data_IF_739589650648
#
_entry.id   IF_739589650648
#
_cell.length_a   1.000
_cell.length_b   1.000
_cell.length_c   1.000
_cell.angle_alpha   90.00
_cell.angle_beta   90.00
_cell.angle_gamma   90.00
#
_symmetry.space_group_name_H-M   'P 1'
#
loop_
_entity.id
_entity.type
_entity.pdbx_description
1 polymer ?
#
# COMPACT_ATOMS: atom_id res chain seq x y z
N UNK A 1 20.35 27.64 -47.08
CA UNK A 1 21.01 27.39 -46.01
C UNK A 1 19.90 26.80 -44.75
N UNK A 2 19.19 25.61 -44.81
CA UNK A 2 18.46 25.30 -43.77
C UNK A 2 18.61 24.75 -43.01
N UNK A 3 18.88 25.24 -41.22
CA UNK A 3 18.89 24.30 -40.15
C UNK A 3 18.15 23.99 -39.43
N UNK A 4 17.14 22.94 -39.94
CA UNK A 4 15.92 22.07 -39.36
C UNK A 4 16.34 21.76 -37.82
N UNK A 5 15.88 21.80 -36.62
CA UNK A 5 16.69 21.46 -35.45
C UNK A 5 15.19 20.74 -35.05
N UNK A 6 15.44 19.52 -35.33
CA UNK A 6 14.76 17.81 -34.89
C UNK A 6 14.70 18.33 -33.34
N UNK A 7 13.82 18.45 -32.60
CA UNK A 7 13.85 18.18 -31.40
C UNK A 7 12.98 16.81 -30.98
N UNK A 8 14.02 15.74 -30.91
CA UNK A 8 13.77 14.61 -30.46
C UNK A 8 13.40 14.71 -29.14
N UNK A 9 11.75 14.93 -29.02
CA UNK A 9 11.46 14.27 -27.21
C UNK A 9 11.69 13.03 -27.35
N UNK A 10 12.76 13.06 -26.33
CA UNK A 10 12.72 12.25 -25.36
C UNK A 10 11.63 11.64 -24.74
N UNK A 11 10.29 10.86 -25.51
CA UNK A 11 10.11 10.18 -24.80
C UNK A 11 10.64 8.87 -23.56
N UNK A 12 11.18 8.89 -22.79
CA UNK A 12 11.86 8.43 -21.81
C UNK A 12 10.14 7.80 -21.03
N UNK A 13 9.76 6.30 -21.52
CA UNK A 13 9.08 5.31 -20.80
C UNK A 13 9.90 5.32 -19.35
N UNK A 14 8.76 6.50 -18.62
CA UNK A 14 8.67 5.83 -17.48
C UNK A 14 8.09 4.46 -17.08
N UNK A 15 9.38 3.34 -17.56
CA UNK A 15 8.77 2.37 -16.56
C UNK A 15 8.12 2.63 -15.45
N UNK A 16 7.36 1.72 -15.12
CA UNK A 16 6.68 1.39 -14.20
C UNK A 16 7.76 1.12 -12.92
N UNK A 17 8.30 1.99 -11.81
CA UNK A 17 8.96 1.05 -11.08
C UNK A 17 9.27 -0.03 -10.01
N UNK A 18 7.93 -0.84 -10.39
CA UNK A 18 7.34 -1.99 -9.80
C UNK A 18 7.91 -3.19 -10.62
N UNK A 19 8.78 -4.34 -9.69
CA UNK A 19 8.39 -5.61 -10.02
C UNK A 19 7.92 -6.46 -9.13
N UNK A 20 6.83 -7.60 -9.71
CA UNK A 20 6.24 -8.21 -9.50
C UNK A 20 6.51 -9.70 -9.50
N UNK A 21 6.08 -10.65 -9.14
CA UNK A 21 6.48 -12.04 -8.62
C UNK A 21 5.35 -12.37 -7.44
N UNK A 22 5.70 -14.41 -7.86
CA UNK A 22 4.63 -15.09 -7.21
C UNK A 22 5.73 -15.78 -5.97
N UNK A 23 4.89 -15.43 -4.86
CA UNK A 23 5.25 -16.38 -3.59
C UNK A 23 5.55 -17.54 -3.97
N UNK A 24 6.99 -18.32 -3.62
CA UNK A 24 7.12 -19.65 -4.00
C UNK A 24 6.96 -20.71 -3.25
N UNK A 25 6.77 -21.83 -3.12
CA UNK A 25 6.90 -22.66 -2.35
C UNK A 25 7.81 -23.37 -1.96
N UNK A 26 8.56 -23.23 -1.11
CA UNK A 26 10.00 -22.96 -0.36
C UNK A 26 9.96 -24.69 0.37
N UNK A 27 11.50 -25.44 0.52
CA UNK A 27 11.43 -26.03 0.81
C UNK A 27 11.02 -26.30 2.37
N UNK A 28 11.51 -25.22 2.91
CA UNK A 28 11.04 -24.83 4.25
C UNK A 28 9.25 -24.76 4.78
N UNK A 29 8.78 -24.67 3.65
CA UNK A 29 7.01 -24.35 3.85
C UNK A 29 6.48 -25.14 4.87
N UNK A 30 6.75 -26.43 5.22
CA UNK A 30 6.36 -27.81 6.07
C UNK A 30 6.53 -27.06 7.54
N UNK A 31 7.77 -26.07 8.15
CA UNK A 31 8.14 -25.19 8.82
C UNK A 31 6.70 -24.72 9.36
N UNK A 32 6.66 -23.38 8.75
CA UNK A 32 5.37 -22.72 8.79
C UNK A 32 4.41 -23.45 8.88
N UNK A 33 3.82 -24.72 7.96
CA UNK A 33 3.05 -25.70 8.37
C UNK A 33 2.87 -26.17 9.93
N UNK A 34 3.48 -26.31 10.44
CA UNK A 34 4.07 -27.09 11.58
C UNK A 34 3.59 -25.90 13.27
N UNK A 35 3.66 -24.50 12.32
CA UNK A 35 3.46 -23.63 13.66
C UNK A 35 1.34 -23.47 13.55
N UNK A 36 0.91 -23.81 14.64
CA UNK A 36 -0.82 -23.26 14.90
C UNK A 36 -0.70 -22.25 15.10
N UNK A 37 -1.10 -21.10 13.90
CA UNK A 37 -1.57 -19.93 13.90
C UNK A 37 -3.06 -19.80 14.42
N UNK A 38 -3.73 -20.41 14.57
CA UNK A 38 -5.16 -20.26 15.10
C UNK A 38 -5.40 -20.26 16.49
N UNK A 39 -4.17 -20.71 17.55
CA UNK A 39 -4.04 -20.97 18.88
C UNK A 39 -3.51 -19.71 19.29
N UNK A 40 -3.22 -19.18 19.82
CA UNK A 40 -2.77 -17.93 20.58
C UNK A 40 -1.40 -18.60 21.51
N UNK A 41 -2.19 -19.49 22.13
CA UNK A 41 -1.01 -20.15 23.20
C UNK A 41 0.14 -20.65 22.38
N UNK A 42 -0.30 -21.79 21.57
CA UNK A 42 0.65 -22.57 21.22
C UNK A 42 1.43 -22.04 20.15
N UNK A 43 0.58 -20.54 19.29
CA UNK A 43 1.61 -20.14 18.52
C UNK A 43 2.72 -19.57 19.35
N UNK A 44 2.79 -18.49 20.92
CA UNK A 44 3.28 -18.16 21.57
C UNK A 44 4.81 -18.89 21.86
N UNK A 45 3.90 -20.45 22.27
CA UNK A 45 5.18 -21.44 22.37
C UNK A 45 6.07 -21.83 20.91
N UNK A 46 5.64 -21.27 20.21
CA UNK A 46 6.83 -21.91 18.59
C UNK A 46 7.19 -20.97 18.29
N UNK A 47 6.43 -19.35 17.73
CA UNK A 47 6.32 -18.87 16.76
C UNK A 47 7.85 -18.41 17.06
N UNK A 48 8.74 -18.03 18.08
CA UNK A 48 9.73 -16.90 18.36
C UNK A 48 11.19 -17.91 18.22
N UNK A 49 11.16 -18.35 17.13
CA UNK A 49 12.38 -19.27 16.32
C UNK A 49 12.89 -18.56 14.83
N UNK A 50 14.43 -18.56 15.00
CA UNK A 50 15.08 -18.12 13.71
C UNK A 50 14.52 -18.99 12.83
N UNK A 51 14.74 -20.28 13.17
CA UNK A 51 14.52 -21.57 11.97
C UNK A 51 12.84 -21.08 11.36
N UNK A 52 11.69 -20.81 11.98
CA UNK A 52 10.59 -20.33 11.45
C UNK A 52 10.63 -18.87 10.70
N UNK A 53 11.28 -18.09 11.38
CA UNK A 53 11.51 -16.69 10.71
C UNK A 53 12.33 -16.96 9.22
N UNK A 54 13.30 -18.02 9.38
CA UNK A 54 14.04 -17.63 8.09
C UNK A 54 13.04 -18.59 7.06
N UNK A 55 12.29 -19.61 7.41
CA UNK A 55 11.34 -20.09 6.78
C UNK A 55 10.46 -19.03 6.05
N UNK A 56 9.77 -18.23 7.28
CA UNK A 56 9.14 -17.17 6.64
C UNK A 56 9.24 -16.01 5.52
N UNK A 57 10.95 -16.10 5.66
CA UNK A 57 11.41 -14.93 4.56
C UNK A 57 11.57 -16.02 3.45
N UNK A 58 11.69 -17.48 3.37
CA UNK A 58 11.93 -18.04 2.39
C UNK A 58 11.06 -18.36 1.20
N UNK A 59 9.85 -17.92 1.86
CA UNK A 59 8.57 -18.10 0.91
C UNK A 59 8.20 -17.35 0.00
N UNK A 60 9.03 -15.82 0.10
CA UNK A 60 8.77 -14.15 -0.59
C UNK A 60 9.52 -14.56 -1.91
N UNK A 61 8.85 -14.16 -3.08
CA UNK A 61 9.10 -14.03 -4.59
C UNK A 61 10.77 -14.11 -4.55
N UNK A 62 11.04 -14.75 -5.29
CA UNK A 62 12.78 -15.06 -5.85
C UNK A 62 13.35 -13.96 -6.37
N UNK A 63 12.78 -12.68 -7.11
CA UNK A 63 13.49 -11.31 -7.39
C UNK A 63 13.32 -10.79 -6.43
N UNK A 64 12.34 -10.90 -5.54
CA UNK A 64 12.26 -9.92 -4.71
C UNK A 64 13.40 -10.11 -3.65
N UNK A 65 13.23 -11.65 -3.28
CA UNK A 65 14.52 -12.07 -2.62
C UNK A 65 16.07 -11.73 -2.84
N UNK A 66 16.55 -11.40 -4.47
CA UNK A 66 17.49 -10.99 -4.88
C UNK A 66 17.50 -9.48 -4.94
N UNK A 67 16.22 -8.46 -4.95
CA UNK A 67 16.70 -7.54 -4.65
C UNK A 67 17.16 -7.12 -3.39
N UNK A 68 16.72 -7.97 -2.30
CA UNK A 68 16.85 -7.70 -0.84
C UNK A 68 18.20 -8.12 -0.72
N UNK A 69 18.80 -9.12 -1.49
CA UNK A 69 20.51 -9.88 -1.48
C UNK A 69 21.16 -8.42 -2.04
N UNK A 70 20.69 -7.84 -2.94
CA UNK A 70 21.41 -6.74 -3.73
C UNK A 70 21.31 -5.49 -3.02
N UNK A 71 20.25 -5.06 -2.64
CA UNK A 71 20.16 -3.73 -2.35
C UNK A 71 20.36 -3.88 -0.43
N UNK A 72 19.88 -4.69 0.09
CA UNK A 72 20.21 -4.54 1.38
C UNK A 72 21.24 -5.64 2.41
N UNK A 73 21.89 -6.37 0.95
CA UNK A 73 22.71 -7.12 1.40
C UNK A 73 22.49 -8.14 2.78
N UNK A 74 20.72 -8.49 2.70
CA UNK A 74 20.72 -9.44 3.55
C UNK A 74 19.90 -10.59 2.73
N UNK A 75 20.23 -11.41 3.31
CA UNK A 75 19.65 -13.07 2.91
C UNK A 75 18.39 -13.09 4.37
N UNK A 76 17.48 -14.51 3.51
CA UNK A 76 16.42 -15.19 4.74
C UNK A 76 17.13 -15.12 6.23
N UNK A 77 18.30 -15.93 6.29
CA UNK A 77 18.88 -16.28 7.19
C UNK A 77 19.37 -14.68 8.49
N UNK A 78 19.73 -13.92 7.77
CA UNK A 78 19.70 -12.24 8.09
C UNK A 78 19.00 -11.63 8.38
N UNK A 79 17.87 -11.62 7.80
CA UNK A 79 16.28 -11.47 8.12
C UNK A 79 15.60 -11.95 9.06
N UNK A 80 16.16 -13.04 9.28
CA UNK A 80 15.39 -13.89 10.62
C UNK A 80 15.94 -13.89 11.88
N UNK A 81 17.47 -13.50 11.51
CA UNK A 81 17.91 -12.73 12.81
C UNK A 81 17.76 -11.60 13.01
N UNK A 82 17.46 -10.67 12.21
CA UNK A 82 17.13 -9.34 12.89
C UNK A 82 15.80 -9.41 12.95
N UNK A 83 14.64 -10.03 12.86
CA UNK A 83 13.65 -10.00 13.48
C UNK A 83 13.55 -10.94 14.36
N UNK A 84 14.13 -11.99 14.75
CA UNK A 84 14.61 -12.22 16.17
C UNK A 84 15.11 -11.39 17.44
N UNK A 85 15.96 -10.88 16.66
CA UNK A 85 16.35 -9.75 17.53
C UNK A 85 15.32 -8.35 17.43
N UNK A 86 14.58 -7.91 17.06
CA UNK A 86 13.57 -7.16 17.32
C UNK A 86 12.22 -7.54 18.40
N UNK A 87 12.00 -8.62 18.25
CA UNK A 87 10.91 -9.72 18.77
C UNK A 87 10.46 -9.50 20.61
N UNK A 88 11.63 -8.43 21.39
CA UNK A 88 10.90 -8.27 22.56
C UNK A 88 9.72 -7.77 23.18
N UNK A 89 9.23 -7.70 22.64
CA UNK A 89 7.80 -6.65 22.95
C UNK A 89 6.23 -7.42 22.69
N UNK A 90 5.75 -8.24 24.08
CA UNK A 90 4.35 -8.75 23.81
C UNK A 90 3.24 -8.17 23.08
N UNK A 91 3.52 -6.87 22.63
CA UNK A 91 2.63 -6.26 21.73
C UNK A 91 2.60 -7.04 20.52
N UNK A 92 3.95 -7.79 19.71
CA UNK A 92 3.90 -8.43 18.47
C UNK A 92 3.79 -9.16 18.28
N UNK A 93 3.37 -10.70 19.36
CA UNK A 93 3.09 -11.40 18.48
C UNK A 93 2.04 -11.83 17.44
N UNK A 94 1.01 -11.03 17.93
CA UNK A 94 -0.59 -11.37 16.98
C UNK A 94 0.61 -10.19 15.34
N UNK A 95 0.69 -9.29 15.15
CA UNK A 95 1.46 -8.66 14.10
C UNK A 95 2.34 -10.11 13.38
N UNK A 96 3.22 -10.68 14.11
CA UNK A 96 3.76 -11.94 13.37
C UNK A 96 2.86 -13.30 13.35
N UNK A 97 1.77 -13.72 14.11
CA UNK A 97 1.06 -14.67 13.66
C UNK A 97 0.10 -14.56 12.27
N UNK A 98 -0.77 -12.96 12.40
CA UNK A 98 -1.52 -12.78 11.49
C UNK A 98 -0.42 -12.94 9.95
N UNK A 99 1.02 -12.05 9.95
CA UNK A 99 2.06 -12.08 8.86
C UNK A 99 2.49 -14.01 8.40
N UNK A 100 2.40 -14.84 9.61
CA UNK A 100 2.81 -16.08 8.88
C UNK A 100 1.27 -16.71 8.96
N UNK A 101 0.25 -16.08 8.81
CA UNK A 101 -1.06 -17.01 8.31
C UNK A 101 -1.09 -16.61 6.50
N UNK A 102 -1.15 -14.92 6.67
CA UNK A 102 -0.90 -14.73 5.24
C UNK A 102 0.22 -15.15 4.40
N UNK A 103 1.44 -15.18 4.89
CA UNK A 103 2.44 -15.50 3.96
C UNK A 103 2.19 -17.13 3.52
N UNK A 104 2.11 -17.67 4.73
CA UNK A 104 1.82 -18.95 4.25
C UNK A 104 0.48 -19.91 3.05
N UNK A 105 -0.49 -18.63 3.55
CA UNK A 105 -1.26 -18.77 2.48
C UNK A 105 -0.79 -18.54 0.88
N UNK A 106 -0.30 -17.88 1.02
CA UNK A 106 0.03 -17.17 -0.47
C UNK A 106 1.23 -17.54 -0.65
N UNK A 107 2.06 -18.51 -0.03
CA UNK A 107 2.93 -19.33 -0.78
C UNK A 107 2.25 -20.63 -1.10
N UNK A 108 1.30 -21.41 -0.37
CA UNK A 108 0.07 -22.16 -0.75
C UNK A 108 -0.41 -21.94 -2.32
N UNK A 109 -0.90 -20.44 -2.48
CA UNK A 109 -1.97 -20.34 -3.49
C UNK A 109 -0.96 -19.93 -4.76
N UNK A 110 0.37 -19.65 -4.66
CA UNK A 110 1.49 -19.17 -5.02
C UNK A 110 0.98 -17.77 -5.37
N UNK A 111 0.08 -16.87 -4.51
CA UNK A 111 -0.40 -15.19 -4.59
C UNK A 111 1.09 -14.68 -5.08
N UNK A 112 0.50 -13.90 -6.19
CA UNK A 112 1.44 -12.74 -6.99
C UNK A 112 1.12 -11.35 -6.36
N UNK A 113 2.12 -10.86 -6.17
CA UNK A 113 2.75 -9.85 -5.46
C UNK A 113 3.75 -8.55 -6.72
N UNK A 114 3.61 -7.46 -6.04
CA UNK A 114 4.19 -6.41 -6.64
C UNK A 114 5.21 -5.72 -5.31
N UNK A 115 6.19 -4.80 -5.97
CA UNK A 115 7.27 -3.95 -4.92
C UNK A 115 7.45 -3.16 -5.32
N UNK A 116 7.88 -1.95 -5.13
CA UNK A 116 9.20 -0.84 -5.85
C UNK A 116 10.17 -1.12 -5.68
N UNK A 117 11.21 -0.82 -6.63
CA UNK A 117 12.51 -1.00 -6.28
C UNK A 117 13.19 -0.84 -5.36
N UNK A 118 13.99 -2.13 -5.18
CA UNK A 118 14.21 -1.59 -3.73
C UNK A 118 15.90 -0.69 -3.57
N UNK A 119 16.58 -0.69 -4.36
CA UNK A 119 17.49 0.02 -4.77
C UNK A 119 17.76 1.61 -4.44
N UNK A 120 16.08 2.25 -4.92
CA UNK A 120 16.08 3.73 -4.48
C UNK A 120 15.51 4.07 -3.13
N UNK A 121 14.63 3.05 -2.23
CA UNK A 121 14.89 3.06 -0.70
C UNK A 121 15.92 2.87 0.10
N UNK A 122 16.30 4.04 0.50
CA UNK A 122 18.07 4.03 1.34
C UNK A 122 17.13 3.72 2.83
N UNK A 123 18.06 2.83 3.41
CA UNK A 123 17.97 2.60 4.77
C UNK A 123 16.85 2.26 5.28
N UNK A 124 15.69 1.57 4.72
CA UNK A 124 14.62 0.75 4.82
C UNK A 124 13.72 0.09 6.17
N UNK A 125 15.24 0.03 6.78
CA UNK A 125 14.97 -0.48 8.62
C UNK A 125 15.24 0.52 9.42
N UNK A 126 15.83 2.08 9.06
CA UNK A 126 15.91 2.43 9.96
C UNK A 126 14.66 3.45 9.95
N UNK A 127 13.32 2.75 9.50
CA UNK A 127 12.16 3.76 9.38
C UNK A 127 11.08 2.89 9.68
N UNK A 128 11.58 1.68 10.35
CA UNK A 128 10.59 0.03 10.78
C UNK A 128 11.32 -0.52 11.83
N UNK A 129 10.06 -0.31 12.62
CA UNK A 129 10.76 -1.03 13.97
C UNK A 129 10.83 -2.60 13.61
N UNK A 130 11.02 -3.47 12.65
CA UNK A 130 11.72 -4.58 12.27
C UNK A 130 11.55 -4.40 10.71
N UNK A 131 11.69 -5.80 10.14
CA UNK A 131 11.95 -6.04 8.66
C UNK A 131 11.49 -6.77 8.91
N UNK A 132 10.16 -7.42 9.17
CA UNK A 132 8.88 -8.05 8.84
C UNK A 132 7.97 -6.86 8.40
N UNK A 133 8.05 -5.89 9.28
CA UNK A 133 7.07 -4.88 8.87
C UNK A 133 7.69 -4.08 7.98
N UNK A 134 9.10 -4.14 7.65
CA UNK A 134 9.70 -3.08 6.79
C UNK A 134 8.92 -3.83 5.46
N UNK A 135 9.22 -5.09 4.92
CA UNK A 135 8.69 -6.19 3.78
C UNK A 135 7.08 -6.04 3.99
N UNK A 136 6.32 -6.19 4.77
CA UNK A 136 4.90 -6.12 4.82
C UNK A 136 4.19 -4.54 3.95
N UNK A 137 4.99 -3.58 4.27
CA UNK A 137 4.81 -2.24 4.00
C UNK A 137 4.94 -1.92 2.51
N UNK A 138 5.62 -3.07 1.88
CA UNK A 138 6.68 -3.00 0.10
C UNK A 138 5.73 -4.19 -0.56
N UNK A 139 4.98 -4.87 0.18
CA UNK A 139 4.03 -5.69 -0.17
C UNK A 139 2.55 -5.19 -1.19
N UNK A 140 2.67 -4.88 -2.41
CA UNK A 140 1.29 -4.26 -3.24
C UNK A 140 0.44 -5.14 -3.91
N UNK A 141 -0.53 -4.94 -4.12
CA UNK A 141 -1.48 -5.23 -4.84
C UNK A 141 -1.35 -5.37 -6.29
N UNK A 142 -1.50 -6.34 -6.96
CA UNK A 142 -0.43 -6.82 -7.88
C UNK A 142 -1.64 -5.61 -9.14
N UNK A 143 -3.13 -5.58 -8.88
CA UNK A 143 -4.31 -5.39 -9.60
C UNK A 143 -4.61 -4.11 -9.56
N UNK A 144 -3.87 -3.28 -8.59
CA UNK A 144 -4.38 -2.24 -8.23
C UNK A 144 -3.04 -1.28 -7.97
N UNK A 145 -1.95 -1.47 -8.89
CA UNK A 145 -0.88 -0.49 -8.85
C UNK A 145 -0.82 0.30 -10.12
N UNK A 146 -1.22 1.95 -9.44
CA UNK A 146 -1.70 2.91 -10.65
C UNK A 146 -0.24 4.05 -10.71
N UNK A 147 0.28 4.71 -11.80
CA UNK A 147 0.90 5.57 -11.58
C UNK A 147 1.93 6.10 -10.82
N UNK A 148 2.85 4.55 -10.16
CA UNK A 148 3.69 4.29 -9.25
C UNK A 148 3.37 4.35 -7.87
N UNK A 149 2.20 4.77 -7.73
CA UNK A 149 1.28 4.10 -5.92
C UNK A 149 0.77 2.64 -6.10
N UNK A 150 1.60 2.27 -5.16
CA UNK A 150 0.61 0.73 -5.12
C UNK A 150 0.16 0.82 -3.85
N UNK A 151 -1.18 0.40 -4.27
CA UNK A 151 -2.23 -0.31 -3.03
C UNK A 151 -1.67 -1.40 -2.12
N UNK A 152 -1.72 -1.55 -0.60
CA UNK A 152 -1.54 -2.35 0.25
C UNK A 152 -2.50 -3.65 -0.07
N UNK A 153 -2.11 -5.08 0.39
CA UNK A 153 -2.74 -5.95 0.59
C UNK A 153 -3.70 -5.95 2.08
N UNK A 154 -4.69 -5.40 1.97
CA UNK A 154 -5.51 -5.00 3.26
C UNK A 154 -5.54 -6.29 4.32
N UNK A 155 -5.49 -7.12 4.00
CA UNK A 155 -5.78 -8.87 4.71
C UNK A 155 -4.13 -8.71 5.29
N UNK A 156 -3.37 -8.27 4.85
CA UNK A 156 -1.73 -8.18 5.27
C UNK A 156 -1.49 -7.83 6.56
N UNK A 157 -1.48 -7.51 7.84
CA UNK A 157 -1.11 -6.42 8.88
C UNK A 157 -0.13 -5.66 8.25
N UNK A 158 0.10 -4.74 8.61
CA UNK A 158 1.69 -3.10 7.69
C UNK A 158 2.24 -3.00 9.04
N UNK A 159 3.59 -2.64 8.67
CA UNK A 159 4.26 -3.08 9.64
C UNK A 159 4.31 -1.59 9.97
N UNK A 160 5.11 -1.97 11.61
CA UNK A 160 5.08 -0.35 12.05
C UNK A 160 6.19 0.68 11.87
N UNK A 161 5.91 1.54 11.82
CA UNK A 161 6.92 2.98 11.93
C UNK A 161 7.49 2.67 13.20
N UNK A 162 8.59 3.17 13.13
CA UNK A 162 9.94 3.62 14.34
C UNK A 162 8.94 5.04 15.11
N UNK A 163 8.72 4.95 16.10
CA UNK A 163 8.45 6.17 17.04
C UNK A 163 9.58 6.80 17.80
N UNK A 164 11.04 6.29 18.07
CA UNK A 164 12.02 6.85 18.52
C UNK A 164 12.95 7.42 17.34
N UNK A 165 12.34 7.70 15.99
CA UNK A 165 13.67 8.61 14.99
C UNK A 165 12.39 9.16 14.09
N UNK A 166 12.55 10.42 14.02
CA UNK A 166 12.05 11.34 12.85
C UNK A 166 11.72 10.89 11.19
N UNK A 167 11.02 10.48 11.01
CA UNK A 167 11.00 9.93 9.57
C UNK A 167 10.74 11.05 8.38
N UNK A 168 11.74 10.94 7.41
CA UNK A 168 11.38 12.40 6.84
C UNK A 168 11.57 12.39 5.11
N UNK A 169 11.14 12.82 4.54
CA UNK A 169 10.87 12.89 3.17
C UNK A 169 10.56 14.37 2.14
N UNK A 170 12.04 14.17 0.99
CA UNK A 170 12.18 14.86 0.69
C UNK A 170 11.39 15.14 -1.26
N UNK A 171 11.32 16.42 -1.78
CA UNK A 171 10.68 16.35 -2.79
C UNK A 171 11.12 15.67 -3.55
N UNK A 172 12.08 15.10 -3.89
CA UNK A 172 12.41 14.64 -4.89
C UNK A 172 11.54 12.61 -4.96
N UNK A 173 11.15 12.59 -3.71
CA UNK A 173 10.99 11.10 -3.25
C UNK A 173 9.77 10.96 -4.42
N UNK A 174 9.31 9.19 -4.67
CA UNK A 174 8.34 9.00 -5.17
C UNK A 174 6.76 9.20 -4.35
N UNK A 175 6.61 9.17 -2.68
CA UNK A 175 5.94 9.10 -1.73
C UNK A 175 5.76 10.79 -1.86
N UNK A 176 6.36 11.74 -1.83
CA UNK A 176 5.75 13.11 -2.23
C UNK A 176 5.44 13.70 -2.96
N UNK A 177 5.91 12.75 -4.20
CA UNK A 177 4.73 13.02 -5.76
C UNK A 177 3.54 12.67 -5.29
N UNK A 178 3.16 11.42 -4.91
CA UNK A 178 1.70 10.85 -4.94
C UNK A 178 0.98 11.51 -3.78
N UNK A 179 1.84 11.81 -2.71
CA UNK A 179 0.78 13.00 -1.88
C UNK A 179 0.81 14.40 -2.72
N UNK A 180 1.25 15.13 -3.28
CA UNK A 180 1.37 16.09 -4.01
C UNK A 180 -0.03 15.99 -4.80
N UNK A 181 0.17 15.19 -5.64
CA UNK A 181 -1.32 14.77 -6.35
C UNK A 181 -2.65 14.01 -5.75
N UNK A 182 -2.68 13.57 -4.49
CA UNK A 182 -3.49 12.95 -3.47
C UNK A 182 -4.06 13.75 -2.81
N UNK A 183 -3.40 14.83 -1.97
CA UNK A 183 -3.61 16.00 -0.80
C UNK A 183 -4.69 16.68 -1.64
N UNK A 184 -5.24 17.63 -2.65
CA UNK A 184 -6.14 18.11 -2.96
C UNK A 184 -7.93 17.60 -3.54
N UNK A 185 -7.75 16.08 -3.22
CA UNK A 185 -8.63 15.06 -3.21
C UNK A 185 -9.11 15.03 -1.61
N UNK A 186 -8.20 15.06 -0.88
CA UNK A 186 -9.04 15.40 0.50
C UNK A 186 -9.15 17.21 1.00
N UNK A 187 -9.02 17.96 0.55
CA UNK A 187 -9.17 19.57 1.06
C UNK A 187 -10.00 20.58 -0.07
N UNK A 188 -10.54 19.79 -0.81
CA UNK A 188 -11.10 20.93 -1.45
C UNK A 188 -12.74 19.84 -1.61
N UNK A 189 -13.93 20.37 -1.76
CA UNK A 189 -15.15 20.30 -2.68
C UNK A 189 -14.68 21.95 -3.69
N UNK A 190 -14.19 22.29 -4.51
CA UNK A 190 -13.93 23.66 -5.55
C UNK A 190 -15.41 24.49 -4.90
N UNK A 191 -15.27 25.55 -4.42
CA UNK A 191 -16.71 26.18 -3.82
C UNK A 191 -16.88 26.50 -2.67
N UNK A 192 -16.48 25.33 -1.87
CA UNK A 192 -17.22 25.37 -0.51
C UNK A 192 -16.05 26.27 0.59
N UNK A 193 -16.61 27.49 1.37
CA UNK A 193 -15.41 27.87 2.05
C UNK A 193 -14.87 26.37 3.71
N UNK A 194 -15.43 25.45 3.71
CA UNK A 194 -14.61 24.47 4.73
C UNK A 194 -15.44 23.14 4.46
N UNK A 195 -14.86 22.50 3.70
CA UNK A 195 -15.15 20.83 3.63
C UNK A 195 -14.01 20.08 3.68
N UNK A 196 -13.08 19.75 3.93
CA UNK A 196 -11.80 18.53 4.51
C UNK A 196 -12.93 17.50 4.36
N UNK A 197 -12.49 16.13 3.82
CA UNK A 197 -12.79 15.02 3.64
C UNK A 197 -13.31 14.36 5.09
N UNK A 198 -14.57 13.68 5.59
CA UNK A 198 -14.49 13.47 7.07
C UNK A 198 -13.50 12.60 6.95
N UNK A 199 -12.67 13.01 8.32
CA UNK A 199 -11.46 12.23 8.97
C UNK A 199 -11.42 10.50 8.75
N UNK A 200 -12.59 9.58 8.94
CA UNK A 200 -12.45 8.37 8.73
C UNK A 200 -12.43 8.00 7.15
N UNK A 201 -12.74 8.79 6.36
CA UNK A 201 -12.64 9.04 4.76
C UNK A 201 -11.34 8.76 4.39
N UNK A 202 -10.53 10.06 5.05
CA UNK A 202 -9.18 9.80 4.82
C UNK A 202 -8.42 9.11 5.32
N UNK A 203 -9.14 8.57 6.67
CA UNK A 203 -7.81 7.30 6.69
C UNK A 203 -8.09 6.05 6.19
N UNK A 204 -9.41 6.04 5.68
CA UNK A 204 -10.04 4.60 4.98
C UNK A 204 -8.93 4.54 3.51
N UNK A 205 -8.95 5.46 2.80
CA UNK A 205 -8.29 5.98 1.75
C UNK A 205 -6.26 5.88 2.06
N UNK A 206 -6.14 6.37 3.12
CA UNK A 206 -4.42 6.68 3.20
C UNK A 206 -4.59 5.09 3.72
N UNK A 207 -5.08 4.05 4.34
CA UNK A 207 -4.91 2.59 4.85
C UNK A 207 -4.91 2.10 3.81
N UNK A 208 -5.58 2.49 2.42
CA UNK A 208 -5.22 1.38 1.16
C UNK A 208 -3.73 1.55 0.26
N UNK A 209 -3.46 2.61 1.25
CA UNK A 209 -1.50 2.78 0.68
C UNK A 209 -0.58 2.22 1.09
N UNK A 210 0.43 1.66 0.27
CA UNK A 210 1.44 0.97 0.35
C UNK A 210 2.30 1.84 1.05
N UNK A 211 3.72 1.38 1.40
CA UNK A 211 5.01 2.73 2.04
C UNK A 211 4.73 3.12 3.11
N UNK A 212 5.37 3.29 3.80
CA UNK A 212 5.75 4.25 5.39
C UNK A 212 5.25 5.25 5.14
N UNK A 213 5.17 6.26 4.15
CA UNK A 213 4.24 7.42 4.74
C UNK A 213 2.90 7.40 4.47
N UNK A 214 1.74 6.40 4.08
CA UNK A 214 0.59 6.29 4.71
C UNK A 214 0.47 6.02 6.06
N UNK A 215 1.30 5.26 6.55
CA UNK A 215 1.63 4.98 7.75
C UNK A 215 1.48 6.01 9.10
N UNK A 216 2.41 6.89 8.78
CA UNK A 216 2.54 8.03 9.34
C UNK A 216 1.87 9.05 9.19
N UNK A 217 1.20 9.50 8.19
CA UNK A 217 0.09 10.04 7.79
C UNK A 217 -1.12 9.86 8.77
N UNK A 218 -1.71 8.27 8.36
CA UNK A 218 -2.60 7.80 9.41
C UNK A 218 -2.08 8.07 11.08
N UNK A 219 -1.21 7.78 11.32
CA UNK A 219 -0.72 8.42 12.63
C UNK A 219 -0.74 9.88 13.12
N UNK A 220 -0.60 10.62 11.99
CA UNK A 220 -1.36 12.10 11.95
C UNK A 220 -2.44 12.63 11.91
N UNK A 221 -3.28 11.50 11.35
CA UNK A 221 -4.75 11.84 11.32
C UNK A 221 -5.68 11.14 12.55
N UNK A 222 -5.70 12.11 13.42
CA UNK A 222 -6.04 12.21 14.47
C UNK A 222 -7.27 12.90 14.82
N UNK A 223 -8.52 12.82 15.65
CA UNK A 223 -9.50 13.91 16.69
C UNK A 223 -8.67 15.10 17.04
N UNK A 224 -9.10 16.30 17.34
CA UNK A 224 -8.24 17.04 17.44
C UNK A 224 -7.98 17.35 19.30
N UNK A 225 -8.71 16.36 20.20
CA UNK A 225 -8.47 16.01 21.49
C UNK A 225 -7.09 15.00 21.42
N UNK A 226 -6.92 14.42 20.35
CA UNK A 226 -5.79 13.57 20.65
C UNK A 226 -4.34 14.22 20.49
N UNK A 227 -4.48 15.19 20.19
CA UNK A 227 -2.93 16.03 19.73
C UNK A 227 -2.45 16.63 20.62
N UNK A 228 -1.04 16.26 21.62
CA UNK A 228 -0.36 16.88 22.82
C UNK A 228 1.07 17.14 22.27
N UNK A 229 1.80 17.49 23.03
CA UNK A 229 3.17 17.46 23.16
C UNK A 229 4.14 16.92 23.71
N UNK A 230 4.40 15.67 23.57
CA UNK A 230 5.17 14.89 24.61
C UNK A 230 6.58 14.86 24.20
N UNK A 231 6.76 15.87 23.27
CA UNK A 231 8.66 16.57 23.24
C UNK A 231 9.13 16.60 24.48
N UNK A 232 11.06 16.41 24.60
CA UNK A 232 11.50 17.23 25.81
C UNK A 232 11.34 18.73 25.31
N UNK A 233 11.10 18.85 23.69
CA UNK A 233 11.17 20.04 23.46
C UNK A 233 9.78 20.85 23.24
N UNK A 234 9.96 21.87 23.44
CA UNK A 234 8.42 22.88 23.51
C UNK A 234 8.25 23.11 21.78
N UNK A 235 6.64 21.94 21.80
CA UNK A 235 6.12 21.89 20.97
C UNK A 235 5.79 23.33 20.49
N UNK A 236 5.56 23.98 18.93
CA UNK A 236 4.98 24.85 18.15
C UNK A 236 3.57 24.57 17.77
N UNK A 237 2.76 25.40 17.61
CA UNK A 237 1.51 25.14 16.53
C UNK A 237 1.48 26.05 15.33
N UNK A 238 2.70 26.80 14.90
CA UNK A 238 3.00 27.62 13.81
C UNK A 238 4.02 26.54 12.92
N UNK A 239 3.46 27.20 11.75
CA UNK A 239 4.59 25.62 10.34
C UNK A 239 6.12 27.13 11.00
N UNK A 240 6.93 26.36 11.53
CA UNK A 240 8.28 26.90 11.33
C UNK A 240 9.44 26.09 11.67
N UNK A 241 10.22 25.98 10.64
CA UNK A 241 11.17 24.71 10.69
C UNK A 241 12.09 24.48 11.95
N UNK A 242 12.82 23.48 12.36
CA UNK A 242 13.73 23.19 13.36
C UNK A 242 12.32 22.89 14.55
N UNK A 243 11.55 23.06 14.53
CA UNK A 243 10.79 23.05 15.84
C UNK A 243 9.78 21.85 15.53
N UNK A 244 9.28 21.22 16.75
CA UNK A 244 8.29 19.84 16.87
C UNK A 244 6.96 20.88 16.56
N UNK A 245 6.32 20.69 15.75
CA UNK A 245 5.38 21.23 15.14
C UNK A 245 3.90 20.54 15.76
N UNK A 246 2.97 20.75 16.52
CA UNK A 246 2.15 19.87 17.16
C UNK A 246 0.97 20.55 16.45
N UNK A 247 0.07 20.25 15.20
CA UNK A 247 -0.79 20.58 14.67
C UNK A 247 -2.04 20.70 15.74
N UNK A 248 -2.92 21.50 15.73
CA UNK A 248 -4.34 21.54 16.12
C UNK A 248 -5.19 20.75 15.96
N UNK A 249 -5.56 20.14 14.43
CA UNK A 249 -6.27 19.31 14.30
C UNK A 249 -6.19 18.44 12.84
N UNK A 250 -6.62 17.32 12.55
CA UNK A 250 -6.04 16.70 11.65
C UNK A 250 -6.20 17.31 10.03
N UNK A 251 -7.20 18.70 10.00
CA UNK A 251 -7.26 20.04 9.07
C UNK A 251 -6.20 20.65 8.97
N UNK A 252 -5.77 21.18 10.55
CA UNK A 252 -4.64 22.15 10.42
C UNK A 252 -3.11 21.21 9.68
N UNK A 253 -2.95 19.77 10.29
CA UNK A 253 -1.95 19.02 9.60
C UNK A 253 -1.87 18.74 8.35
N UNK A 254 -3.03 19.10 7.71
CA UNK A 254 -3.17 18.45 6.09
C UNK A 254 -2.68 19.50 5.25
N UNK A 255 -2.95 20.89 6.03
CA UNK A 255 -2.46 22.25 5.25
C UNK A 255 -1.17 22.74 5.64
N UNK A 256 -0.49 22.06 6.79
CA UNK A 256 0.72 22.03 6.97
C UNK A 256 1.61 21.08 5.97
N UNK A 257 1.46 20.34 6.11
CA UNK A 257 1.89 19.23 5.06
C UNK A 257 1.47 19.24 3.48
N UNK A 258 0.10 20.22 3.55
CA UNK A 258 0.69 21.08 2.06
C UNK A 258 1.42 21.79 1.44
N UNK A 259 1.25 22.48 2.66
CA UNK A 259 2.07 24.09 2.90
C UNK A 259 3.56 23.28 2.02
N UNK A 260 4.20 22.36 3.00
CA UNK A 260 5.75 21.56 2.56
C UNK A 260 5.67 21.12 1.28
N UNK A 261 4.81 20.30 1.09
CA UNK A 261 4.68 19.75 -0.44
C UNK A 261 4.95 20.70 -1.60
N UNK A 262 3.78 21.46 -1.77
CA UNK A 262 3.82 23.01 -2.72
C UNK A 262 5.01 23.58 -2.27
N UNK A 263 5.66 23.78 -1.20
CA UNK A 263 6.87 24.68 -1.38
C UNK A 263 8.15 23.78 -2.01
N UNK A 264 8.01 22.46 -2.43
CA UNK A 264 8.89 21.88 -1.77
C UNK A 264 10.13 21.44 -0.63
N UNK A 265 9.34 22.01 0.29
CA UNK A 265 10.21 21.39 1.47
C UNK A 265 10.38 19.95 2.39
N UNK A 266 11.92 19.86 2.73
CA UNK A 266 11.54 18.43 3.53
C UNK A 266 10.65 18.35 4.79
N UNK A 267 9.91 17.60 4.62
CA UNK A 267 9.20 17.28 5.70
C UNK A 267 9.46 15.79 7.00
N UNK A 268 9.18 16.10 8.00
CA UNK A 268 9.46 14.62 8.82
C UNK A 268 8.29 14.46 9.54
N UNK A 269 8.21 12.76 10.15
CA UNK A 269 7.27 13.03 11.04
C UNK A 269 7.52 11.92 12.22
N UNK A 270 7.09 12.51 13.72
CA UNK A 270 7.64 11.65 14.89
C UNK A 270 6.52 11.55 15.59
N UNK A 271 6.74 9.86 15.58
CA UNK A 271 5.53 9.20 16.11
C UNK A 271 5.62 8.95 17.77
N UNK A 272 6.76 9.23 18.62
CA UNK A 272 7.17 9.32 20.06
C UNK A 272 7.92 10.15 20.05
N UNK A 273 8.37 9.69 21.56
CA UNK A 273 9.73 10.58 21.92
C UNK A 273 10.83 10.88 21.02
N UNK A 274 11.44 11.68 20.58
CA UNK A 274 12.77 11.71 20.00
C UNK A 274 13.71 12.38 21.19
N UNK A 275 14.66 11.35 20.78
CA UNK A 275 16.17 12.45 21.60
C UNK A 275 16.50 13.64 20.58
N UNK A 276 17.72 13.81 22.09
CA UNK A 276 18.32 14.97 20.93
C UNK A 276 18.90 15.27 20.13
N UNK A 277 19.96 14.06 20.27
CA UNK A 277 20.75 13.74 19.34
C UNK A 277 20.13 12.99 17.74
N UNK A 278 18.69 12.60 17.77
CA UNK A 278 18.27 12.09 16.96
C UNK A 278 17.03 13.38 16.20
N UNK A 279 17.38 14.62 16.10
CA UNK A 279 16.46 15.56 16.03
C UNK A 279 16.55 15.50 14.64
N UNK A 280 15.72 16.20 13.87
CA UNK A 280 15.79 16.42 12.21
C UNK A 280 16.60 18.06 12.16
N UNK A 281 17.33 18.00 10.67
CA UNK A 281 17.91 19.43 10.41
C UNK A 281 16.92 20.45 10.54
N UNK A 282 17.82 21.12 11.05
CA UNK A 282 16.97 22.96 11.74
C UNK A 282 16.01 23.34 10.47
N UNK A 283 16.87 23.16 9.02
CA UNK A 283 15.70 23.55 7.88
C UNK A 283 14.74 22.65 7.65
N UNK A 284 14.44 21.81 8.35
CA UNK A 284 13.41 20.50 8.18
C UNK A 284 12.18 21.00 8.65
N UNK A 285 10.74 20.80 8.35
CA UNK A 285 9.49 20.91 9.11
C UNK A 285 9.00 19.61 9.30
N UNK A 286 9.29 19.81 10.92
CA UNK A 286 8.66 17.86 11.12
C UNK A 286 7.23 17.66 12.08
N UNK A 287 6.55 17.52 12.18
CA UNK A 287 5.61 17.23 12.50
C UNK A 287 5.06 15.83 13.77
N UNK A 288 4.63 16.01 15.14
CA UNK A 288 4.11 15.12 15.99
C UNK A 288 3.19 14.85 16.09
N UNK A 289 2.78 13.67 16.61
CA UNK A 289 1.48 12.86 16.93
C UNK A 289 1.26 13.15 18.06
N UNK A 290 1.67 13.46 19.37
CA UNK A 290 1.49 13.08 20.54
C UNK A 290 1.68 11.43 20.66
N UNK A 291 1.32 10.82 21.98
CA UNK A 291 1.46 9.46 22.23
C UNK A 291 0.77 8.61 21.05
N UNK A 292 1.74 7.23 20.94
CA UNK A 292 1.11 6.73 20.17
C UNK A 292 0.56 6.06 18.69
N UNK A 293 0.90 5.58 18.30
CA UNK A 293 0.16 4.91 16.50
C UNK A 293 -0.80 4.84 17.48
N UNK A 294 -2.00 4.58 16.24
CA UNK A 294 -3.33 4.32 16.61
C UNK A 294 -2.98 2.66 16.94
N UNK A 295 -3.64 2.42 18.08
CA UNK A 295 -3.98 1.08 18.68
C UNK A 295 -4.30 0.07 17.84
N UNK A 296 -3.89 -1.29 17.75
CA UNK A 296 -4.11 -2.38 16.90
C UNK A 296 -5.75 -2.34 16.59
N UNK A 297 -6.44 -1.76 17.70
CA UNK A 297 -7.79 -1.84 17.52
C UNK A 297 -8.20 -0.66 16.93
N UNK A 298 -7.75 0.50 16.78
CA UNK A 298 -8.00 1.62 15.82
C UNK A 298 -7.87 0.86 14.37
N UNK A 299 -6.82 0.85 14.28
CA UNK A 299 -5.95 0.08 12.51
C UNK A 299 -7.28 -0.82 11.96
N UNK A 300 -7.37 -1.70 13.22
CA UNK A 300 -8.32 -2.24 12.44
C UNK A 300 -9.84 -2.31 11.95
N UNK A 301 -10.81 -1.43 12.84
CA UNK A 301 -11.62 -0.67 12.61
C UNK A 301 -12.31 0.01 11.37
N UNK A 302 -10.76 0.20 10.64
CA UNK A 302 -10.72 0.32 9.14
C UNK A 302 -11.05 -0.30 7.61
N UNK A 303 -11.27 -1.87 8.44
CA UNK A 303 -12.28 -2.55 7.54
C UNK A 303 -11.17 -3.38 6.32
N UNK A 304 -11.87 -4.40 5.71
CA UNK A 304 -11.38 -4.68 4.68
C UNK A 304 -12.16 -3.83 3.08
N UNK A 305 -11.52 -3.41 2.07
CA UNK A 305 -11.88 -2.76 0.71
C UNK A 305 -12.85 -3.80 0.10
N UNK A 306 -13.45 -5.22 0.51
CA UNK A 306 -14.39 -5.94 0.21
C UNK A 306 -15.90 -4.87 -0.45
N UNK A 307 -16.02 -4.01 0.35
CA UNK A 307 -17.52 -3.00 0.31
C UNK A 307 -17.17 -1.99 -0.24
N UNK A 308 -15.80 -1.35 -0.81
CA UNK A 308 -15.19 -0.34 -1.57
C UNK A 308 -15.84 -0.37 -3.54
N UNK A 309 -17.04 0.50 -3.41
CA UNK A 309 -17.15 1.37 -4.46
C UNK A 309 -16.26 2.38 -4.95
N UNK A 310 -16.06 2.63 -6.28
CA UNK A 310 -14.71 3.77 -6.58
C UNK A 310 -15.67 5.15 -6.51
N UNK A 311 -17.31 4.87 -7.09
CA UNK A 311 -17.92 5.73 -7.22
C UNK A 311 -18.11 6.35 -6.13
N UNK A 312 -17.75 6.27 -4.55
CA UNK A 312 -18.16 6.79 -3.76
C UNK A 312 -17.37 8.17 -3.41
N UNK A 313 -16.18 8.54 -3.75
CA UNK A 313 -15.13 9.44 -3.26
C UNK A 313 -15.55 10.60 -4.48
N UNK A 314 -15.83 10.85 -5.52
CA UNK A 314 -16.21 11.52 -6.76
C UNK A 314 -18.17 11.71 -5.90
N UNK A 315 -18.11 13.24 -6.03
CA UNK A 315 -19.23 13.61 -6.06
C UNK A 315 -19.59 12.97 -7.70
N UNK A 316 -20.76 12.82 -8.03
CA UNK A 316 -21.18 12.74 -9.84
C UNK A 316 -20.94 14.00 -10.43
N UNK A 317 -21.60 15.04 -9.57
CA UNK A 317 -21.05 16.32 -10.24
C UNK A 317 -19.83 16.77 -10.67
N UNK A 318 -18.16 16.05 -10.14
CA UNK A 318 -17.19 15.76 -10.39
C UNK A 318 -16.66 15.18 -11.48
N UNK A 319 -17.05 14.14 -11.42
CA UNK A 319 -16.93 13.18 -13.14
C UNK A 319 -17.32 13.70 -13.79
N UNK A 320 -17.82 14.67 -14.07
CA UNK A 320 -18.38 15.07 -15.75
C UNK A 320 -17.57 15.71 -16.22
N UNK A 321 -16.14 16.49 -15.09
CA UNK A 321 -15.74 17.82 -15.20
C UNK A 321 -13.99 17.12 -16.28
N UNK A 322 -14.12 15.92 -15.30
CA UNK A 322 -12.76 15.41 -15.51
C UNK A 322 -12.81 13.83 -16.07
N UNK A 323 -14.13 13.44 -16.83
CA UNK A 323 -13.60 12.71 -18.04
C UNK A 323 -12.94 13.03 -19.27
N UNK A 324 -11.74 13.56 -19.31
CA UNK A 324 -10.79 13.04 -20.51
C UNK A 324 -9.83 12.02 -19.94
N UNK A 325 -10.64 10.72 -20.23
CA UNK A 325 -10.53 9.35 -20.47
C UNK A 325 -11.10 7.97 -20.85
N UNK A 326 -11.13 8.49 -22.30
CA UNK A 326 -12.13 7.71 -22.61
C UNK A 326 -10.92 6.47 -22.89
N UNK A 327 -11.19 5.28 -23.46
CA UNK A 327 -10.40 4.29 -23.67
C UNK A 327 -9.30 4.56 -24.89
N UNK A 328 -8.01 4.48 -23.96
CA UNK A 328 -6.94 4.84 -25.26
C UNK A 328 -6.80 3.58 -25.75
N UNK A 329 -7.04 4.04 -27.21
CA UNK A 329 -6.72 3.27 -28.99
C UNK A 329 -5.26 2.81 -28.48
N UNK A 330 -4.84 1.78 -27.89
CA UNK A 330 -3.43 1.50 -27.63
C UNK A 330 -3.10 0.70 -29.33
N UNK A 331 -2.66 1.36 -29.82
CA UNK A 331 -1.76 1.18 -31.20
C UNK A 331 -0.14 0.80 -30.83
N UNK A 332 -0.06 -0.42 -30.45
CA UNK A 332 1.54 -0.77 -30.28
C UNK A 332 1.27 -1.79 -30.84
N UNK A 333 2.37 -2.74 -31.26
CA UNK A 333 2.86 -3.80 -32.05
C UNK A 333 2.83 -4.96 -30.66
N UNK A 334 2.00 -5.62 -30.23
CA UNK A 334 1.95 -6.78 -29.37
C UNK A 334 2.81 -8.01 -29.74
N UNK A 335 4.48 -8.04 -29.19
CA UNK A 335 5.09 -8.53 -29.59
C UNK A 335 4.18 -9.81 -28.97
N UNK A 336 4.15 -10.80 -29.59
CA UNK A 336 3.39 -12.17 -28.97
C UNK A 336 4.60 -12.97 -28.50
N UNK A 337 3.88 -13.84 -27.36
CA UNK A 337 3.67 -14.70 -26.22
C UNK A 337 3.22 -14.96 -24.97
N UNK A 338 2.11 -14.49 -25.15
CA UNK A 338 0.97 -14.12 -24.11
C UNK A 338 -0.60 -15.03 -24.79
N UNK A 339 -0.44 -16.52 -24.55
CA UNK A 339 -1.42 -16.87 -25.18
C UNK A 339 -3.04 -16.79 -24.77
N UNK A 340 -3.55 -15.91 -24.45
CA UNK A 340 -4.27 -14.90 -23.60
C UNK A 340 -5.36 -14.29 -24.15
N UNK A 341 -4.41 -13.68 -25.32
CA UNK A 341 -5.34 -12.44 -26.44
C UNK A 341 -5.45 -12.78 -27.32
N UNK A 342 -5.64 -13.60 -28.44
CA UNK A 342 -6.22 -13.58 -29.78
C UNK A 342 -7.89 -13.06 -29.24
N UNK A 343 -8.36 -12.87 -28.66
CA UNK A 343 -9.80 -12.43 -29.13
C UNK A 343 -9.93 -10.66 -28.92
N UNK A 344 -10.04 -10.60 -30.56
CA UNK A 344 -9.99 -8.92 -30.99
C UNK A 344 -11.71 -8.15 -30.52
N UNK A 345 -11.66 -7.50 -29.17
CA UNK A 345 -12.62 -7.04 -27.95
C UNK A 345 -13.81 -6.24 -29.41
N UNK A 346 -13.36 -5.50 -30.37
CA UNK A 346 -14.41 -5.21 -31.34
C UNK A 346 -14.68 -5.89 -32.21
N UNK A 347 -15.11 -7.28 -32.31
CA UNK A 347 -15.20 -8.03 -33.11
C UNK A 347 -17.13 -8.56 -32.05
N UNK A 348 -18.14 -7.97 -33.10
CA UNK A 348 -19.75 -9.00 -32.13
C UNK A 348 -19.30 -10.53 -32.15
N UNK A 349 -19.61 -10.98 -30.73
CA UNK A 349 -19.77 -12.12 -30.39
C UNK A 349 -20.78 -12.69 -31.89
N UNK A 350 -20.00 -13.16 -32.79
CA UNK A 350 -21.06 -14.47 -33.48
C UNK A 350 -21.31 -15.51 -32.79
N UNK A 351 -22.64 -15.70 -32.39
CA UNK A 351 -23.41 -16.34 -31.36
C UNK A 351 -23.39 -17.95 -32.34
N UNK A 352 -22.06 -18.62 -31.57
CA UNK A 352 -21.44 -19.82 -32.11
C UNK A 352 -22.65 -20.61 -31.62
N UNK A 353 -23.63 -21.40 -32.26
CA UNK A 353 -24.93 -21.67 -32.01
C UNK A 353 -24.21 -23.53 -31.88
N UNK A 354 -23.89 -23.67 -30.78
CA UNK A 354 -23.40 -25.12 -30.54
C UNK A 354 -24.80 -25.55 -30.19
N UNK A 355 -24.88 -26.95 -30.61
CA UNK A 355 -25.80 -28.29 -30.75
C UNK A 355 -25.78 -28.21 -29.60
N UNK A 356 -27.00 -28.08 -28.65
CA UNK A 356 -26.96 -29.31 -27.54
C UNK A 356 -27.59 -28.00 -25.90
N UNK A 357 -27.25 -26.67 -26.69
CA UNK A 357 -27.12 -25.85 -25.46
C UNK A 357 -28.22 -24.76 -25.68
N UNK A 358 -29.61 -25.02 -26.64
CA UNK A 358 -30.71 -24.23 -26.80
C UNK A 358 -31.75 -23.42 -25.16
N UNK A 359 -31.40 -24.06 -23.94
CA UNK A 359 -32.01 -23.81 -22.65
C UNK A 359 -31.08 -22.97 -21.99
N UNK A 360 -29.77 -22.90 -21.77
CA UNK A 360 -29.08 -21.96 -21.29
C UNK A 360 -28.96 -20.35 -21.60
N UNK A 361 -28.92 -20.07 -19.95
CA UNK A 361 -29.05 -18.56 -19.69
C UNK A 361 -28.20 -18.10 -19.73
N UNK A 362 -27.60 -16.63 -20.76
CA UNK A 362 -26.74 -15.90 -20.83
C UNK A 362 -26.93 -14.91 -19.55
N UNK A 363 -25.79 -15.10 -19.12
CA UNK A 363 -25.11 -14.27 -18.09
C UNK A 363 -23.72 -13.34 -18.31
N UNK A 364 -24.16 -12.14 -18.96
CA UNK A 364 -23.20 -11.28 -18.96
C UNK A 364 -22.31 -9.94 -18.12
N UNK A 365 -21.28 -10.15 -18.12
CA UNK A 365 -20.61 -8.89 -17.51
C UNK A 365 -19.36 -8.47 -17.76
N UNK A 366 -19.14 -7.18 -17.52
CA UNK A 366 -17.88 -6.54 -17.89
C UNK A 366 -16.36 -6.72 -17.01
N UNK A 367 -15.29 -6.77 -17.18
CA UNK A 367 -14.04 -7.18 -16.58
C UNK A 367 -14.16 -6.64 -15.35
N UNK A 368 -14.56 -5.63 -14.74
CA UNK A 368 -15.06 -4.64 -13.81
C UNK A 368 -16.08 -5.37 -12.67
N UNK A 369 -16.93 -6.21 -13.44
CA UNK A 369 -18.22 -6.28 -12.73
C UNK A 369 -17.96 -7.93 -12.52
N UNK A 370 -16.91 -8.66 -12.66
CA UNK A 370 -16.94 -10.10 -12.34
C UNK A 370 -17.68 -10.84 -11.14
N UNK A 371 -17.44 -9.79 -9.91
CA UNK A 371 -18.17 -11.17 -9.11
C UNK A 371 -19.65 -10.85 -8.69
N UNK A 372 -20.59 -9.71 -9.63
CA UNK A 372 -21.57 -9.62 -9.60
C UNK A 372 -22.64 -10.80 -10.56
N UNK A 373 -21.41 -10.79 -11.58
CA UNK A 373 -21.67 -11.93 -12.82
C UNK A 373 -21.23 -13.02 -12.41
N UNK A 374 -20.49 -13.59 -11.54
CA UNK A 374 -20.71 -14.97 -11.47
C UNK A 374 -21.64 -15.16 -9.86
N UNK A 375 -22.11 -14.42 -9.04
CA UNK A 375 -23.02 -13.86 -7.92
C UNK A 375 -24.55 -14.51 -8.75
N UNK A 376 -24.51 -13.86 -9.86
CA UNK A 376 -25.69 -14.04 -10.83
C UNK A 376 -25.87 -15.41 -11.45
N UNK A 377 -24.79 -15.95 -11.66
CA UNK A 377 -24.89 -17.39 -12.50
C UNK A 377 -24.84 -18.19 -11.78
N UNK A 378 -24.19 -18.37 -10.12
CA UNK A 378 -24.31 -19.24 -9.24
C UNK A 378 -25.62 -19.20 -8.35
N UNK A 379 -26.36 -17.86 -8.54
CA UNK A 379 -27.85 -17.61 -8.16
C UNK A 379 -28.55 -18.91 -9.03
N UNK A 380 -28.44 -18.73 -10.51
CA UNK A 380 -29.67 -19.63 -11.53
C UNK A 380 -29.20 -20.98 -11.58
N UNK A 381 -27.65 -21.17 -11.44
CA UNK A 381 -27.60 -22.91 -11.28
C UNK A 381 -27.74 -23.49 -9.78
N UNK A 382 -28.69 -22.60 -8.68
CA UNK A 382 -29.03 -23.43 -7.72
C UNK A 382 -29.65 -23.37 -7.80
N UNK A 383 -30.70 -22.45 -8.67
CA UNK A 383 -32.22 -22.80 -9.43
C UNK A 383 -32.26 -24.05 -10.24
N UNK A 384 -31.74 -24.64 -10.65
CA UNK A 384 -31.42 -25.70 -11.74
C UNK A 384 -31.04 -24.97 -13.11
N UNK A 385 -31.21 -23.96 -13.44
CA UNK A 385 -31.03 -23.41 -14.18
C UNK A 385 -29.09 -23.44 -15.74
N UNK A 386 -28.99 -23.88 -16.34
CA UNK A 386 -28.18 -23.85 -17.03
C UNK A 386 -27.50 -22.51 -17.67
N UNK A 387 -26.61 -22.54 -17.06
CA UNK A 387 -25.94 -21.21 -17.14
C UNK A 387 -24.76 -20.96 -18.33
N UNK A 388 -24.71 -19.59 -19.58
CA UNK A 388 -23.44 -19.13 -19.77
C UNK A 388 -23.12 -18.54 -19.74
N UNK A 389 -21.71 -17.82 -19.05
CA UNK A 389 -21.20 -16.84 -18.55
C UNK A 389 -20.22 -15.91 -19.46
#
# INVERSE_FOLDING_TARGET
>A
MLLTWVFSSLLTRLVSAHWCGRFQQSALIFLLDSIDAQDERSFVAQYDSPIHYEALFSVLPREMLKEIVYAWNLNPYSLSHDLHASTNSPARFRFVQRTIQWYRNAAHTRRQVCWPSLDVIAYPFARHKDVLGTINNFLLDPLLVEDNMGFRHLDLPPGEPRDDVPICFGPDQNETRWLEQRLPLWMAIPGTPESYAQLHVIRRVVNTWGGILPRLILAMLKEKELYFCEQRARCVRNYIPGKPILPTSYTAFLDFLRRAVDRKHVFCFALGKIERSRLPDPDYYWFVSGEGQLTERERQLFGSLAEWKEDALVPAELAETTAIGGPQNLKGRFEGENYYSHRKWDQPLVDEHYPGRSGWVKVGGSSQGGSATAAEAQDKLRSGVEVEV
#
